data_IF_600111645374
#
_entry.id   IF_600111645374
#
_cell.length_a   1.000
_cell.length_b   1.000
_cell.length_c   1.000
_cell.angle_alpha   90.00
_cell.angle_beta   90.00
_cell.angle_gamma   90.00
#
_symmetry.space_group_name_H-M   'P 1'
#
loop_
_entity.id
_entity.type
_entity.pdbx_description
1 polymer ?
#
# COMPACT_ATOMS: atom_id res chain seq x y z
N UNK A 1 -22.17 83.26 -41.55
CA UNK A 1 -22.72 84.45 -40.44
C UNK A 1 -23.12 83.43 -39.49
N UNK A 2 -23.31 83.09 -38.27
CA UNK A 2 -24.06 82.54 -36.82
C UNK A 2 -24.89 81.45 -37.43
N UNK A 3 -24.53 80.51 -36.01
CA UNK A 3 -25.38 79.79 -34.92
C UNK A 3 -27.12 80.28 -35.26
N UNK A 4 -27.65 78.60 -34.60
CA UNK A 4 -27.37 78.23 -33.24
C UNK A 4 -28.13 76.50 -34.22
N UNK A 5 -27.31 75.59 -33.05
CA UNK A 5 -27.96 75.43 -31.32
C UNK A 5 -29.67 74.43 -31.86
N UNK A 6 -29.81 73.82 -31.09
CA UNK A 6 -30.19 72.74 -30.18
C UNK A 6 -29.97 71.75 -29.80
N UNK A 7 -29.02 70.96 -28.93
CA UNK A 7 -28.94 69.52 -28.32
C UNK A 7 -30.19 69.05 -27.05
N UNK A 8 -30.39 68.14 -27.22
CA UNK A 8 -30.00 67.23 -25.77
C UNK A 8 -31.52 66.61 -25.39
N UNK A 9 -31.23 65.58 -24.57
CA UNK A 9 -31.92 64.39 -23.82
C UNK A 9 -32.21 63.44 -24.52
N UNK A 10 -32.56 62.21 -23.36
CA UNK A 10 -31.91 61.36 -22.95
C UNK A 10 -31.37 60.09 -22.73
N UNK A 11 -30.73 59.39 -22.45
CA UNK A 11 -30.74 57.88 -21.66
C UNK A 11 -31.02 57.08 -22.11
N UNK A 12 -30.52 55.67 -21.87
CA UNK A 12 -30.20 54.49 -21.19
C UNK A 12 -29.88 53.25 -22.85
N UNK A 13 -28.07 52.79 -22.84
CA UNK A 13 -28.07 51.68 -21.88
C UNK A 13 -27.71 49.94 -22.26
N UNK A 14 -27.38 49.82 -22.98
CA UNK A 14 -26.35 48.33 -22.44
C UNK A 14 -27.14 46.95 -22.87
N UNK A 15 -26.50 45.98 -23.46
CA UNK A 15 -24.94 46.04 -22.99
C UNK A 15 -24.34 44.95 -23.94
N UNK A 16 -23.40 44.67 -24.47
CA UNK A 16 -22.59 43.53 -25.27
C UNK A 16 -22.47 42.20 -24.50
N UNK A 17 -22.68 41.25 -25.01
CA UNK A 17 -22.31 39.83 -24.35
C UNK A 17 -21.61 39.62 -25.29
N UNK A 18 -20.43 39.67 -25.14
CA UNK A 18 -19.21 38.54 -26.07
C UNK A 18 -19.10 37.73 -25.35
N UNK A 19 -19.74 36.28 -25.80
CA UNK A 19 -19.48 35.11 -25.51
C UNK A 19 -17.89 34.80 -26.12
N UNK A 20 -17.04 34.49 -24.62
CA UNK A 20 -16.02 33.73 -24.82
C UNK A 20 -15.90 32.16 -24.55
N UNK A 21 -16.09 31.61 -25.74
CA UNK A 21 -15.58 29.83 -26.16
C UNK A 21 -14.70 29.63 -25.25
N UNK A 22 -14.88 29.06 -23.63
CA UNK A 22 -13.95 28.29 -23.29
C UNK A 22 -13.62 26.94 -23.84
N UNK A 23 -12.10 26.79 -24.20
CA UNK A 23 -12.18 25.39 -24.99
C UNK A 23 -11.92 24.96 -23.54
N UNK A 24 -12.34 23.69 -22.85
CA UNK A 24 -11.49 23.38 -21.62
C UNK A 24 -10.79 21.85 -22.18
N UNK A 25 -9.39 22.17 -22.05
CA UNK A 25 -8.68 21.43 -22.42
C UNK A 25 -8.82 20.15 -21.56
N UNK A 26 -9.53 18.92 -22.73
CA UNK A 26 -9.36 17.06 -22.37
C UNK A 26 -8.15 16.61 -21.84
N UNK A 27 -8.13 16.81 -20.51
CA UNK A 27 -7.02 16.63 -19.52
C UNK A 27 -6.54 15.16 -20.12
N UNK A 28 -5.27 14.36 -20.59
CA UNK A 28 -4.90 13.27 -20.74
C UNK A 28 -5.05 12.33 -19.35
N UNK A 29 -6.26 11.13 -19.35
CA UNK A 29 -6.11 10.66 -18.36
C UNK A 29 -5.98 9.37 -18.69
N UNK A 30 -4.75 9.06 -17.50
CA UNK A 30 -3.98 7.29 -18.60
C UNK A 30 -5.10 6.54 -18.66
N UNK A 31 -5.30 5.69 -18.99
CA UNK A 31 -6.23 4.32 -19.02
C UNK A 31 -6.10 3.91 -17.46
N UNK A 32 -7.42 3.74 -17.38
CA UNK A 32 -7.84 2.86 -15.88
C UNK A 32 -7.09 1.64 -15.89
N UNK A 33 -5.83 1.70 -14.89
CA UNK A 33 -5.15 0.54 -14.69
C UNK A 33 -5.94 -0.23 -14.22
N UNK A 34 -5.57 -1.76 -14.93
CA UNK A 34 -6.62 -2.77 -13.70
C UNK A 34 -6.31 -3.02 -12.21
N UNK A 35 -7.93 -3.04 -11.87
CA UNK A 35 -7.69 -3.20 -10.32
C UNK A 35 -6.69 -3.81 -10.35
N UNK A 36 -5.13 -3.53 -9.40
CA UNK A 36 -4.39 -4.67 -8.84
C UNK A 36 -4.73 -5.19 -7.95
N UNK A 37 -6.29 -5.58 -8.25
CA UNK A 37 -6.67 -6.82 -6.89
C UNK A 37 -7.07 -6.55 -5.40
N UNK A 38 -6.50 -5.25 -5.62
CA UNK A 38 -6.63 -4.89 -3.61
C UNK A 38 -6.87 -3.29 -3.93
N UNK A 39 -7.87 -2.41 -2.66
CA UNK A 39 -8.15 -1.05 -2.19
C UNK A 39 -7.01 -0.55 -1.78
N UNK A 40 -6.66 0.98 -2.07
CA UNK A 40 -6.12 1.23 -0.88
C UNK A 40 -6.82 1.85 -0.21
N UNK A 41 -7.02 1.95 1.44
CA UNK A 41 -7.57 2.27 2.53
C UNK A 41 -6.97 3.71 3.39
N UNK A 42 -5.53 3.67 3.32
CA UNK A 42 -4.67 4.43 4.01
C UNK A 42 -3.25 4.80 3.32
N UNK A 43 -3.12 5.86 2.78
CA UNK A 43 -1.79 6.35 1.96
C UNK A 43 -0.89 6.20 2.90
N UNK A 44 0.04 5.86 2.60
CA UNK A 44 1.72 5.67 3.07
C UNK A 44 2.26 6.71 3.92
N UNK A 45 2.48 7.24 5.02
CA UNK A 45 2.81 8.11 5.73
C UNK A 45 4.64 7.79 6.11
N UNK A 46 5.00 6.49 6.29
CA UNK A 46 6.47 6.44 6.11
C UNK A 46 7.12 6.38 4.68
N UNK A 47 8.01 6.60 4.22
CA UNK A 47 8.59 6.71 2.93
C UNK A 47 10.08 5.70 3.27
N UNK A 48 10.33 5.13 2.21
CA UNK A 48 11.85 4.95 1.77
C UNK A 48 13.00 5.85 1.71
N UNK A 49 13.50 5.91 2.72
CA UNK A 49 14.76 6.85 2.87
C UNK A 49 14.29 7.07 4.36
N UNK A 50 13.23 7.37 5.16
CA UNK A 50 12.62 7.83 5.82
C UNK A 50 13.34 7.33 7.39
N UNK A 51 13.53 7.65 8.53
CA UNK A 51 13.98 7.36 9.90
C UNK A 51 13.23 6.32 9.98
N UNK A 52 12.50 4.69 10.47
CA UNK A 52 11.73 3.99 11.12
C UNK A 52 11.67 4.21 12.73
N UNK A 53 10.44 4.72 13.01
CA UNK A 53 10.16 4.90 14.75
C UNK A 53 10.61 3.87 15.41
N UNK A 54 11.43 3.72 16.63
CA UNK A 54 11.73 2.85 17.26
C UNK A 54 10.56 1.82 18.17
N UNK A 55 9.50 1.00 18.41
CA UNK A 55 8.32 0.52 18.74
C UNK A 55 9.31 0.47 20.45
N UNK A 56 7.88 0.63 21.11
CA UNK A 56 7.98 0.07 22.79
C UNK A 56 7.56 -1.67 22.70
N UNK A 57 7.07 -2.36 21.87
CA UNK A 57 7.18 -3.52 21.66
C UNK A 57 6.90 -3.54 20.13
N UNK A 58 8.04 -4.48 20.02
CA UNK A 58 8.02 -4.82 18.32
C UNK A 58 7.06 -6.44 18.58
N UNK A 59 6.16 -6.23 16.94
CA UNK A 59 5.35 -7.60 16.63
C UNK A 59 6.36 -7.94 15.53
N UNK A 60 7.09 -7.26 14.89
CA UNK A 60 8.18 -7.78 13.98
C UNK A 60 9.17 -7.55 13.97
N UNK A 61 10.21 -8.51 14.32
CA UNK A 61 11.52 -8.05 13.89
C UNK A 61 11.98 -8.47 12.58
N UNK A 62 12.91 -7.82 11.74
CA UNK A 62 13.83 -7.95 10.28
C UNK A 62 15.04 -8.08 10.44
N UNK A 63 16.10 -8.74 10.20
CA UNK A 63 17.47 -8.70 10.14
C UNK A 63 17.89 -9.03 8.82
N UNK A 64 19.70 -9.08 8.95
CA UNK A 64 19.93 -9.50 7.90
C UNK A 64 20.71 -8.63 6.95
N UNK A 65 20.12 -8.18 5.49
CA UNK A 65 21.32 -7.52 4.78
C UNK A 65 20.09 -6.06 4.60
N UNK A 66 20.05 -4.95 5.50
CA UNK A 66 19.19 -4.09 5.86
C UNK A 66 20.27 -2.75 6.04
N UNK A 67 19.41 -1.97 4.82
CA UNK A 67 20.23 -0.32 4.81
C UNK A 67 19.59 0.92 6.22
N UNK A 68 17.92 -0.20 6.37
CA UNK A 68 17.07 1.17 7.41
C UNK A 68 17.10 0.44 8.45
N UNK A 69 18.21 -0.08 9.62
CA UNK A 69 17.65 -0.21 10.88
C UNK A 69 17.25 0.98 11.88
N UNK A 70 17.02 0.22 12.77
CA UNK A 70 15.88 1.36 13.60
C UNK A 70 16.26 0.64 15.04
N UNK A 71 16.66 -0.11 15.26
CA UNK A 71 17.18 -0.84 16.81
C UNK A 71 18.09 -2.49 16.31
N UNK A 72 19.81 -1.60 17.10
CA UNK A 72 20.96 -1.92 16.42
C UNK A 72 21.05 -2.21 15.06
N UNK A 73 21.46 -3.70 14.61
CA UNK A 73 21.41 -4.24 13.01
C UNK A 73 19.93 -4.42 12.67
N UNK A 74 18.90 -4.40 13.40
CA UNK A 74 17.54 -5.04 12.90
C UNK A 74 16.59 -4.05 12.87
N UNK A 75 16.11 -4.31 12.48
CA UNK A 75 14.23 -3.23 12.16
C UNK A 75 13.38 -4.25 13.08
N UNK A 76 12.58 -3.15 13.82
CA UNK A 76 11.72 -3.52 15.52
C UNK A 76 10.71 -2.80 14.14
N UNK A 77 9.54 -3.35 14.20
CA UNK A 77 8.20 -3.10 13.93
C UNK A 77 6.74 -3.06 15.34
N UNK A 78 6.26 -2.37 15.18
CA UNK A 78 5.22 -2.51 15.85
C UNK A 78 4.11 -2.14 14.50
N UNK A 79 2.81 -2.48 15.05
CA UNK A 79 1.18 -2.67 14.00
C UNK A 79 1.51 -1.15 13.35
N UNK A 80 1.21 -0.16 14.10
CA UNK A 80 1.50 1.61 14.10
C UNK A 80 2.53 1.76 12.29
N UNK A 81 3.63 1.63 12.97
CA UNK A 81 4.96 1.31 11.74
C UNK A 81 4.10 0.41 10.83
N UNK A 82 4.23 -0.38 10.65
CA UNK A 82 3.61 -1.25 9.92
C UNK A 82 2.69 -0.58 8.58
N UNK A 83 1.72 -0.45 9.75
CA UNK A 83 0.17 -0.02 8.87
C UNK A 83 0.59 1.40 7.72
N UNK A 84 1.82 2.30 8.84
CA UNK A 84 2.13 3.44 8.56
C UNK A 84 2.84 3.43 6.76
N UNK A 85 3.55 2.08 6.28
CA UNK A 85 3.80 1.77 5.07
C UNK A 85 2.63 1.85 4.20
N UNK A 86 1.34 2.06 4.31
CA UNK A 86 0.40 2.12 3.38
C UNK A 86 -0.58 1.06 3.77
N UNK A 87 -2.27 1.32 4.23
CA UNK A 87 -2.62 0.19 4.48
C UNK A 87 -3.32 0.07 3.39
N UNK A 88 -3.87 -0.98 2.81
CA UNK A 88 -4.10 -2.01 1.94
C UNK A 88 -5.19 -2.80 2.32
N UNK A 89 -6.71 -3.66 1.54
CA UNK A 89 -7.44 -4.33 1.81
C UNK A 89 -7.74 -5.32 0.67
N UNK A 90 -7.45 -6.15 0.89
CA UNK A 90 -7.79 -7.63 -0.40
C UNK A 90 -8.23 -8.90 0.14
N UNK A 91 -8.95 -9.22 -1.14
CA UNK A 91 -10.41 -10.30 -0.85
C UNK A 91 -9.71 -11.51 -1.12
N UNK A 92 -9.12 -12.64 -0.74
CA UNK A 92 -8.78 -13.83 -1.17
C UNK A 92 -9.29 -15.10 -0.80
N UNK A 93 -9.02 -16.28 -0.98
CA UNK A 93 -9.31 -17.35 -0.42
C UNK A 93 -8.26 -18.14 0.26
N UNK A 94 -8.84 -18.09 1.35
CA UNK A 94 -7.67 -18.33 2.50
C UNK A 94 -8.04 -20.01 2.52
N UNK A 95 -6.57 -20.91 2.55
CA UNK A 95 -7.10 -22.59 2.74
C UNK A 95 -7.63 -22.65 4.08
N UNK A 96 -7.77 -21.66 5.23
CA UNK A 96 -8.16 -21.95 6.85
C UNK A 96 -9.69 -21.11 6.97
N UNK A 97 -10.00 -20.59 6.26
CA UNK A 97 -11.47 -20.03 6.11
C UNK A 97 -12.05 -20.32 4.96
N UNK A 98 -13.35 -20.76 5.04
CA UNK A 98 -14.19 -21.00 3.69
C UNK A 98 -14.42 -19.99 3.19
N UNK A 99 -14.29 -20.12 1.72
CA UNK A 99 -15.31 -18.73 0.90
C UNK A 99 -13.86 -17.55 0.99
N UNK A 100 -14.07 -16.76 0.62
CA UNK A 100 -13.75 -15.49 0.42
C UNK A 100 -13.62 -14.52 1.92
N UNK A 101 -12.17 -14.17 2.17
CA UNK A 101 -12.26 -13.47 3.55
C UNK A 101 -11.42 -12.42 3.15
N UNK A 102 -11.57 -11.00 3.70
CA UNK A 102 -10.69 -9.75 3.72
C UNK A 102 -9.43 -9.27 4.43
N UNK A 103 -8.87 -8.96 4.10
CA UNK A 103 -7.49 -8.91 4.98
C UNK A 103 -7.01 -7.35 4.84
N UNK A 104 -6.69 -6.82 5.89
CA UNK A 104 -5.84 -5.66 5.40
C UNK A 104 -4.71 -5.34 6.24
N UNK A 105 -3.87 -5.11 5.67
CA UNK A 105 -1.92 -4.89 5.97
C UNK A 105 -1.55 -3.84 4.99
N UNK A 106 -0.18 -4.14 5.37
CA UNK A 106 0.80 -3.45 4.33
C UNK A 106 1.57 -4.36 3.25
N UNK A 107 1.86 -4.09 2.01
CA UNK A 107 2.38 -4.71 0.73
C UNK A 107 4.17 -4.99 0.98
N UNK A 108 3.79 -6.47 1.09
CA UNK A 108 5.38 -6.98 2.00
C UNK A 108 6.93 -5.35 0.80
N UNK A 109 6.00 -5.69 -0.56
CA UNK A 109 6.76 -4.95 -1.64
C UNK A 109 7.11 -3.33 -0.66
N UNK A 110 5.94 -2.44 -0.41
CA UNK A 110 6.23 -1.07 0.09
C UNK A 110 7.17 -1.42 1.74
N UNK A 111 6.77 -2.77 2.47
CA UNK A 111 7.61 -2.51 4.04
C UNK A 111 9.28 -3.05 3.19
N UNK A 112 9.69 -3.54 2.23
CA UNK A 112 11.32 -3.77 1.88
C UNK A 112 11.70 -2.93 1.24
N UNK A 113 11.16 -2.05 0.59
CA UNK A 113 11.52 -0.13 -0.05
C UNK A 113 11.73 0.13 1.55
N UNK A 114 10.89 0.01 2.23
CA UNK A 114 11.23 1.06 3.43
C UNK A 114 12.69 0.64 4.19
N UNK A 115 12.58 -0.95 4.04
CA UNK A 115 13.97 -1.49 4.77
C UNK A 115 15.38 -1.47 4.01
N UNK A 116 14.88 -0.68 2.68
CA UNK A 116 16.25 -0.12 2.23
C UNK A 116 17.48 -1.59 2.12
N UNK A 117 17.12 -2.45 1.27
CA UNK A 117 17.85 -3.77 1.12
C UNK A 117 19.16 -3.72 1.13
N UNK A 118 20.11 -4.11 1.45
CA UNK A 118 21.55 -4.19 0.88
C UNK A 118 21.15 -4.90 -0.85
N UNK A 119 21.89 -4.08 -1.99
CA UNK A 119 21.38 -4.56 -3.21
C UNK A 119 21.55 -6.33 -3.61
N UNK A 120 22.44 -6.96 -2.57
CA UNK A 120 23.28 -8.62 -2.34
C UNK A 120 21.91 -9.22 -2.06
N UNK A 121 20.69 -8.68 -1.57
CA UNK A 121 19.90 -9.14 -0.61
C UNK A 121 18.79 -9.91 -1.64
N UNK A 122 18.61 -11.88 -1.76
CA UNK A 122 18.35 -12.53 -2.32
C UNK A 122 17.11 -12.93 -2.52
N UNK A 123 16.98 -13.34 -1.19
CA UNK A 123 16.31 -14.12 -0.77
C UNK A 123 15.71 -13.68 0.97
N UNK A 124 14.36 -14.01 1.08
CA UNK A 124 13.73 -13.83 2.43
C UNK A 124 13.38 -14.91 3.15
N UNK A 125 13.70 -15.23 4.39
CA UNK A 125 13.12 -16.19 5.75
C UNK A 125 11.93 -15.75 6.33
N UNK A 126 10.80 -16.08 5.75
CA UNK A 126 9.42 -15.62 6.84
C UNK A 126 9.56 -16.58 8.44
N UNK A 127 9.59 -16.44 9.44
CA UNK A 127 9.29 -16.81 10.63
C UNK A 127 8.15 -16.57 11.92
N UNK A 128 7.61 -17.85 11.65
CA UNK A 128 6.34 -17.71 12.44
C UNK A 128 6.91 -17.96 13.83
N UNK A 129 5.86 -17.94 14.98
CA UNK A 129 5.66 -18.00 16.48
C UNK A 129 6.18 -19.47 16.91
N UNK A 130 5.91 -20.40 16.37
CA UNK A 130 6.17 -21.70 16.22
C UNK A 130 7.28 -22.38 16.03
N UNK A 131 8.29 -21.50 15.55
CA UNK A 131 9.50 -22.19 14.56
C UNK A 131 8.85 -22.16 13.11
N UNK A 132 8.49 -22.59 13.00
CA UNK A 132 7.86 -22.43 11.02
C UNK A 132 8.75 -21.49 10.82
N UNK A 133 9.21 -22.01 9.45
CA UNK A 133 10.20 -21.47 8.62
C UNK A 133 9.67 -21.32 6.86
N UNK A 134 9.66 -20.52 5.87
CA UNK A 134 9.46 -20.43 4.63
C UNK A 134 10.84 -19.39 4.26
N UNK A 135 11.46 -20.07 2.95
CA UNK A 135 12.20 -19.03 2.53
C UNK A 135 11.72 -18.69 1.54
N UNK A 136 11.93 -17.83 0.88
CA UNK A 136 11.04 -16.70 -0.27
C UNK A 136 12.15 -16.00 -1.66
N UNK A 137 12.49 -16.43 -2.72
CA UNK A 137 13.38 -15.12 -3.56
C UNK A 137 12.75 -14.49 -3.82
N UNK A 138 13.57 -13.08 -3.17
CA UNK A 138 12.83 -11.70 -4.30
C UNK A 138 12.25 -11.54 -5.36
N UNK A 139 12.89 -12.14 -6.05
CA UNK A 139 12.92 -12.17 -7.40
C UNK A 139 11.37 -13.01 -7.84
N UNK A 140 11.49 -14.36 -7.24
CA UNK A 140 9.71 -14.48 -7.02
C UNK A 140 8.91 -14.70 -7.03
N UNK A 141 8.95 -13.17 -6.06
CA UNK A 141 8.00 -12.48 -5.33
C UNK A 141 7.37 -11.18 -5.84
N UNK A 142 8.52 -10.39 -6.54
CA UNK A 142 8.74 -8.46 -6.97
C UNK A 142 7.43 -8.47 -7.16
N UNK A 143 6.62 -9.35 -8.29
CA UNK A 143 5.49 -9.19 -8.77
C UNK A 143 3.88 -9.76 -7.82
N UNK A 144 4.33 -10.18 -6.89
CA UNK A 144 3.27 -10.63 -6.02
C UNK A 144 2.83 -10.15 -4.59
N UNK A 145 1.82 -9.29 -4.88
CA UNK A 145 0.66 -8.37 -4.41
C UNK A 145 0.99 -9.11 -2.23
N UNK A 146 1.56 -9.24 -1.87
CA UNK A 146 1.97 -10.64 -0.98
C UNK A 146 1.19 -9.36 0.54
N UNK A 147 0.37 -9.67 1.16
CA UNK A 147 0.52 -8.76 2.29
C UNK A 147 0.79 -9.53 3.86
N UNK A 148 1.38 -8.50 4.51
CA UNK A 148 1.76 -8.77 5.81
C UNK A 148 0.21 -8.27 6.28
N UNK A 149 -0.65 -8.88 6.60
CA UNK A 149 -1.56 -8.43 7.16
C UNK A 149 -1.82 -8.58 8.77
N UNK A 150 -2.05 -7.45 9.08
CA UNK A 150 -2.48 -6.94 10.38
C UNK A 150 -3.85 -7.05 11.01
N UNK A 151 -4.60 -7.06 10.06
CA UNK A 151 -6.69 -7.62 10.27
C UNK A 151 -6.96 -8.13 9.57
N UNK A 152 -8.34 -8.74 9.93
CA UNK A 152 -9.38 -9.52 9.24
C UNK A 152 -10.21 -8.98 9.48
N UNK A 153 -10.60 -8.72 8.15
CA UNK A 153 -12.08 -7.72 8.32
C UNK A 153 -11.54 -6.15 8.64
N UNK A 154 -12.59 -5.98 9.52
CA UNK A 154 -12.02 -4.62 9.73
C UNK A 154 -11.43 -4.86 11.48
N UNK A 155 -10.91 -6.24 11.87
CA UNK A 155 -11.18 -6.53 13.07
C UNK A 155 -9.53 -6.89 13.25
N UNK A 156 -8.75 -7.18 14.66
CA UNK A 156 -7.38 -7.47 15.02
C UNK A 156 -7.90 -9.18 14.59
N UNK A 157 -6.84 -9.55 13.54
CA UNK A 157 -6.70 -11.03 13.74
C UNK A 157 -6.76 -11.81 14.62
N UNK A 158 -7.58 -13.14 14.40
CA UNK A 158 -8.36 -13.86 15.45
C UNK A 158 -6.71 -14.71 16.32
N UNK A 159 -6.06 -15.34 17.21
CA UNK A 159 -4.74 -15.67 17.89
C UNK A 159 -4.12 -16.51 16.93
N UNK A 160 -4.88 -17.37 16.32
CA UNK A 160 -4.53 -18.22 15.65
C UNK A 160 -3.36 -18.05 14.46
N UNK A 161 -3.39 -16.35 13.78
CA UNK A 161 -2.71 -15.45 12.76
C UNK A 161 -2.20 -14.17 13.48
N UNK A 162 -2.80 -14.37 14.63
CA UNK A 162 -1.74 -13.04 15.50
C UNK A 162 -0.67 -13.00 15.96
N UNK A 163 0.68 -12.19 15.97
CA UNK A 163 -0.01 -10.62 15.49
C UNK A 163 0.29 -10.51 14.62
N UNK A 164 0.59 -11.03 13.31
CA UNK A 164 0.92 -10.73 11.52
C UNK A 164 0.55 -11.79 11.24
N UNK A 165 -0.07 -11.83 9.74
CA UNK A 165 0.15 -13.04 8.73
C UNK A 165 0.84 -12.81 7.46
N UNK A 166 1.64 -13.66 6.73
CA UNK A 166 1.75 -13.71 5.23
C UNK A 166 0.20 -13.83 4.38
N UNK A 167 -0.16 -13.21 3.69
CA UNK A 167 -1.19 -13.90 2.73
C UNK A 167 -1.48 -13.28 1.63
N UNK A 168 -1.21 -14.37 0.88
CA UNK A 168 -1.16 -14.57 -0.80
C UNK A 168 -2.64 -14.02 -1.42
N UNK A 169 -2.27 -13.31 -2.48
CA UNK A 169 -3.18 -12.97 -3.15
C UNK A 169 -4.44 -14.26 -4.20
N UNK A 170 -4.96 -15.64 -3.51
CA UNK A 170 -4.98 -16.51 -4.01
C UNK A 170 -6.91 -15.99 -4.89
N UNK A 171 -7.31 -16.07 -6.24
CA UNK A 171 -7.86 -15.89 -6.60
C UNK A 171 -8.19 -14.10 -7.08
N UNK A 172 -7.27 -13.72 -7.05
CA UNK A 172 -7.39 -12.22 -7.67
C UNK A 172 -6.70 -12.33 -8.82
N UNK A 173 -7.23 -11.84 -9.67
CA UNK A 173 -6.30 -11.45 -10.96
C UNK A 173 -6.10 -13.03 -11.76
N UNK A 174 -4.88 -12.83 -12.01
CA UNK A 174 -4.27 -14.43 -13.06
C UNK A 174 -3.13 -15.09 -11.60
N UNK A 175 -3.75 -14.89 -10.44
CA UNK A 175 -3.10 -15.86 -9.43
C UNK A 175 -4.27 -17.05 -8.76
N UNK A 176 -4.14 -18.00 -9.87
CA UNK A 176 -4.05 -19.56 -9.36
C UNK A 176 -4.18 -20.20 -8.28
N UNK A 177 -4.58 -21.18 -8.20
CA UNK A 177 -3.91 -22.20 -7.03
C UNK A 177 -2.80 -23.03 -7.99
N UNK A 178 -1.81 -23.73 -7.22
CA UNK A 178 -1.58 -23.19 -6.15
C UNK A 178 0.12 -23.01 -5.92
N UNK A 179 0.40 -22.24 -4.55
CA UNK A 179 1.19 -22.52 -4.12
C UNK A 179 0.71 -22.74 -3.11
N UNK A 180 1.39 -24.33 -2.41
CA UNK A 180 0.64 -24.92 -1.07
C UNK A 180 0.85 -24.64 -0.19
N UNK A 181 0.10 -24.73 1.18
CA UNK A 181 -0.08 -24.22 2.44
C UNK A 181 1.24 -24.12 2.95
N UNK A 182 2.45 -24.25 2.81
CA UNK A 182 3.51 -24.62 3.23
C UNK A 182 3.63 -22.69 2.90
N UNK A 183 3.24 -21.76 2.21
CA UNK A 183 3.57 -20.28 1.81
C UNK A 183 2.79 -19.66 2.78
N UNK A 184 1.67 -19.95 3.89
CA UNK A 184 0.77 -19.09 4.66
C UNK A 184 1.61 -19.01 5.99
N UNK A 185 2.34 -18.43 6.71
CA UNK A 185 2.81 -17.98 7.54
C UNK A 185 2.01 -17.20 8.58
N UNK A 186 1.64 -18.19 9.03
CA UNK A 186 0.36 -17.11 10.13
C UNK A 186 1.64 -17.06 11.23
N UNK A 187 0.95 -16.27 12.52
CA UNK A 187 1.89 -16.02 13.28
C UNK A 187 2.94 -15.32 13.17
N UNK A 188 3.57 -14.57 12.27
CA UNK A 188 5.02 -14.01 11.51
C UNK A 188 5.18 -13.05 13.09
N UNK A 189 6.71 -13.69 13.09
CA UNK A 189 7.16 -12.80 14.25
C UNK A 189 8.68 -12.44 13.72
N UNK A 190 9.14 -13.08 12.98
CA UNK A 190 10.44 -12.73 12.07
C UNK A 190 10.85 -12.90 10.71
N UNK A 191 11.19 -11.63 9.96
CA UNK A 191 12.08 -11.96 8.72
C UNK A 191 13.22 -11.74 8.62
N UNK A 192 14.35 -12.79 7.76
CA UNK A 192 15.69 -12.76 8.16
C UNK A 192 15.92 -12.44 5.94
N UNK A 193 16.31 -11.60 6.16
CA UNK A 193 17.27 -11.11 4.40
C UNK A 193 18.80 -11.49 4.79
N UNK A 194 18.68 -12.27 3.48
CA UNK A 194 19.43 -12.99 3.23
C UNK A 194 19.84 -12.55 1.90
#
# INVERSE_FOLDING_TARGET
MRFPRNYFWECRLLALCLTLVVFVATACQPPPSEPLGYEFLTAASLRPGDRLPQPSAAILTVTGKLGNPNQGSAIAMDRESIEAAGLVAYRTHDPYHPGSTVYRGALLADLLALWQLDPDATELQLQARDGYQVTLSLAEIADVPLLVATRLESERLPPDFAPLAMIWPYGMGDFARPFTDQFWVRQLVAIAIQ
#
